data_IF_833154966651
#
_entry.id   IF_833154966651
#
_cell.length_a   1.000
_cell.length_b   1.000
_cell.length_c   1.000
_cell.angle_alpha   90.00
_cell.angle_beta   90.00
_cell.angle_gamma   90.00
#
_symmetry.space_group_name_H-M   'P 1'
#
loop_
_entity.id
_entity.type
_entity.pdbx_description
1 polymer ?
#
# COMPACT_ATOMS: atom_id res chain seq x y z
N UNK A 1 -2.76 0.70 -20.94
CA UNK A 1 -1.79 2.21 -20.39
C UNK A 1 -0.76 1.53 -19.88
N UNK A 2 0.49 1.93 -19.84
CA UNK A 2 1.99 1.75 -19.13
C UNK A 2 2.18 2.45 -17.69
N UNK A 3 1.73 2.13 -16.68
CA UNK A 3 2.01 2.96 -15.31
C UNK A 3 3.33 2.67 -15.26
N UNK A 4 3.99 3.34 -14.37
CA UNK A 4 5.42 3.57 -13.55
C UNK A 4 5.74 4.10 -13.00
N UNK A 5 6.93 3.69 -12.10
CA UNK A 5 7.08 4.49 -10.92
C UNK A 5 6.95 5.72 -10.67
N UNK A 6 7.46 6.59 -11.67
CA UNK A 6 7.20 8.17 -11.78
C UNK A 6 6.04 8.66 -12.64
N UNK A 7 5.07 7.59 -13.13
CA UNK A 7 3.40 8.01 -13.30
C UNK A 7 3.07 9.12 -11.84
N UNK A 8 2.55 10.16 -12.87
CA UNK A 8 2.09 11.29 -11.71
C UNK A 8 0.91 10.53 -10.53
N UNK A 9 0.86 11.21 -9.47
CA UNK A 9 -0.14 10.52 -8.22
C UNK A 9 -1.38 10.94 -9.04
N UNK A 10 -1.79 11.62 -9.72
CA UNK A 10 -2.82 12.38 -10.34
C UNK A 10 -3.72 11.46 -11.45
N UNK A 11 -2.56 11.11 -12.33
CA UNK A 11 -3.35 9.82 -13.20
C UNK A 11 -3.30 8.73 -12.33
N UNK A 12 -2.50 8.49 -11.80
CA UNK A 12 -2.86 6.90 -11.08
C UNK A 12 -4.20 6.87 -9.85
N UNK A 13 -4.47 8.27 -9.52
CA UNK A 13 -5.60 8.79 -8.85
C UNK A 13 -6.90 8.44 -9.88
N UNK A 14 -6.51 9.08 -11.36
CA UNK A 14 -7.62 8.86 -12.48
C UNK A 14 -7.91 7.13 -12.72
N UNK A 15 -6.58 6.34 -13.28
CA UNK A 15 -7.53 4.87 -13.31
C UNK A 15 -7.86 4.26 -12.22
N UNK A 16 -7.35 4.43 -10.96
CA UNK A 16 -7.53 3.80 -9.61
C UNK A 16 -8.89 4.59 -9.30
N UNK A 17 -9.73 5.16 -9.82
CA UNK A 17 -10.88 5.65 -8.48
C UNK A 17 -12.16 4.91 -8.68
N UNK A 18 -12.11 3.32 -9.45
CA UNK A 18 -13.24 2.81 -9.71
C UNK A 18 -13.13 1.79 -8.33
N UNK A 19 -14.02 2.10 -7.19
CA UNK A 19 -14.24 1.05 -6.57
C UNK A 19 -16.23 1.10 -6.55
N UNK A 20 -16.23 -0.09 -6.44
CA UNK A 20 -18.10 -0.39 -6.76
C UNK A 20 -18.32 -0.62 -5.32
N UNK A 21 -17.80 -0.67 -4.30
CA UNK A 21 -17.80 -0.76 -2.92
C UNK A 21 -18.53 -2.54 -2.94
N UNK A 22 -17.64 -3.58 -3.64
CA UNK A 22 -18.44 -4.61 -3.41
C UNK A 22 -17.79 -5.74 -2.22
N UNK A 23 -17.41 -4.67 -1.40
CA UNK A 23 -16.48 -5.61 -0.12
C UNK A 23 -15.38 -6.84 -0.74
N UNK A 24 -15.20 -7.13 -1.66
CA UNK A 24 -13.91 -8.06 -1.63
C UNK A 24 -12.85 -7.73 -1.12
N UNK A 25 -11.86 -6.75 -1.60
CA UNK A 25 -11.04 -6.16 -0.65
C UNK A 25 -11.40 -5.82 0.88
N UNK A 26 -12.62 -5.05 1.02
CA UNK A 26 -12.44 -4.58 2.48
C UNK A 26 -12.97 -6.21 3.69
N UNK A 27 -13.43 -7.09 2.84
CA UNK A 27 -13.51 -8.46 3.83
C UNK A 27 -11.83 -9.20 3.67
N UNK A 28 -11.22 -8.75 3.10
CA UNK A 28 -9.68 -9.76 3.26
C UNK A 28 -8.78 -9.02 4.00
N UNK A 29 -8.74 -7.91 3.45
CA UNK A 29 -7.61 -6.48 4.08
C UNK A 29 -7.48 -5.26 3.95
N UNK A 30 -6.96 -4.35 4.64
CA UNK A 30 -7.21 -2.60 4.35
C UNK A 30 -5.79 -2.17 3.82
N UNK A 31 -6.17 -1.03 2.91
CA UNK A 31 -4.75 -0.23 2.60
C UNK A 31 -4.19 0.56 3.34
N UNK A 32 -2.92 1.00 3.00
CA UNK A 32 -2.14 1.61 3.91
C UNK A 32 -2.62 3.09 4.02
N UNK A 33 -2.10 3.72 4.99
CA UNK A 33 -2.59 5.48 5.32
C UNK A 33 -0.56 6.28 4.93
N UNK A 34 -1.40 6.91 3.96
CA UNK A 34 -0.09 7.88 3.64
C UNK A 34 -0.29 9.28 4.00
N UNK A 35 0.78 10.29 3.21
CA UNK A 35 0.50 11.53 3.34
C UNK A 35 -0.58 12.06 4.53
N UNK A 36 -1.27 12.69 4.67
CA UNK A 36 -2.75 13.34 4.89
C UNK A 36 -3.66 12.20 5.67
N UNK A 37 -4.08 11.24 4.93
CA UNK A 37 -4.62 10.29 5.30
C UNK A 37 -5.14 9.84 6.55
N UNK A 38 -4.45 9.92 7.58
CA UNK A 38 -4.79 9.74 9.10
C UNK A 38 -5.63 11.73 9.77
N UNK A 39 -5.16 12.68 9.09
CA UNK A 39 -5.66 13.89 9.33
C UNK A 39 -7.67 13.86 8.82
N UNK A 40 -7.17 13.40 7.34
CA UNK A 40 -8.47 13.71 6.72
C UNK A 40 -9.71 12.39 7.51
N UNK A 41 -9.40 11.27 7.67
CA UNK A 41 -10.18 10.22 8.45
C UNK A 41 -10.55 11.10 9.39
N UNK A 42 -9.59 11.46 10.72
CA UNK A 42 -9.56 11.70 11.75
C UNK A 42 -11.18 12.71 11.71
N UNK A 43 -10.90 13.74 10.68
CA UNK A 43 -11.92 15.00 10.70
C UNK A 43 -13.12 14.68 10.67
N UNK A 44 -13.68 12.99 9.40
CA UNK A 44 -14.27 12.09 8.96
C UNK A 44 -15.49 12.27 10.15
N UNK A 45 -14.62 11.24 10.82
CA UNK A 45 -15.12 10.69 11.92
C UNK A 45 -15.03 11.77 13.32
N UNK A 46 -15.22 12.76 12.91
CA UNK A 46 -15.27 13.71 14.21
C UNK A 46 -14.28 13.41 15.83
N UNK A 47 -12.93 12.35 15.36
CA UNK A 47 -12.15 12.28 16.38
C UNK A 47 -10.44 13.18 16.36
N UNK A 48 -10.23 12.93 17.16
CA UNK A 48 -8.74 12.68 16.75
C UNK A 48 -7.53 12.18 16.15
N UNK A 49 -6.56 12.45 15.90
CA UNK A 49 -6.44 11.52 15.47
C UNK A 49 -5.02 10.50 16.31
N UNK A 50 -5.15 11.01 17.55
CA UNK A 50 -4.33 9.98 18.95
C UNK A 50 -5.61 9.06 18.71
N UNK A 51 -6.95 9.33 19.21
CA UNK A 51 -7.94 8.30 19.20
C UNK A 51 -8.36 7.41 17.83
N UNK A 52 -8.18 8.13 17.07
CA UNK A 52 -8.03 7.64 15.60
C UNK A 52 -7.12 5.96 15.26
N UNK A 53 -5.50 6.66 15.83
CA UNK A 53 -4.75 5.27 15.93
C UNK A 53 -5.25 4.69 17.12
N UNK A 54 -5.36 5.01 18.24
CA UNK A 54 -5.92 4.12 19.52
C UNK A 54 -6.35 2.58 18.99
N UNK A 55 -7.73 3.60 18.53
CA UNK A 55 -8.78 2.67 18.40
C UNK A 55 -9.31 2.05 16.67
N UNK A 56 -8.64 2.40 15.59
CA UNK A 56 -8.88 1.74 14.38
C UNK A 56 -7.70 2.04 13.77
N UNK A 57 -6.51 2.21 13.79
CA UNK A 57 -5.29 2.13 13.13
C UNK A 57 -4.26 0.54 14.15
N UNK A 58 -3.41 0.18 13.19
CA UNK A 58 -2.60 -0.69 13.53
C UNK A 58 -1.41 -0.32 12.44
N UNK A 59 -0.18 -0.74 13.59
CA UNK A 59 1.27 -0.30 12.55
C UNK A 59 1.48 -2.07 11.85
N UNK A 60 1.98 -2.10 10.74
CA UNK A 60 2.34 -2.74 10.10
C UNK A 60 3.49 -2.47 9.47
N UNK A 61 4.14 -3.50 8.33
CA UNK A 61 6.01 -3.71 8.08
C UNK A 61 6.15 -4.03 6.55
N UNK A 62 6.51 -3.34 5.81
CA UNK A 62 6.11 -3.92 4.60
C UNK A 62 7.32 -3.39 3.74
N UNK A 63 8.77 -4.36 2.92
CA UNK A 63 9.52 -3.79 2.55
C UNK A 63 10.49 -3.10 3.38
N UNK A 64 10.81 -3.66 5.03
CA UNK A 64 11.31 -3.44 6.16
C UNK A 64 10.75 -1.61 6.36
N UNK A 65 9.63 -1.41 6.03
CA UNK A 65 9.27 0.02 6.17
C UNK A 65 8.00 -0.04 6.99
N UNK A 66 8.06 0.84 7.79
CA UNK A 66 6.95 0.63 9.08
C UNK A 66 5.67 1.49 8.26
N UNK A 67 4.43 1.19 8.56
CA UNK A 67 3.56 1.99 8.23
C UNK A 67 2.15 1.74 8.94
N UNK A 68 1.15 2.32 8.26
CA UNK A 68 -0.32 2.84 9.35
C UNK A 68 -0.95 1.69 8.31
N UNK A 69 -1.96 0.99 9.19
CA UNK A 69 -3.04 0.86 7.67
C UNK A 69 -4.52 0.45 9.05
N UNK A 70 -5.69 0.58 8.47
CA UNK A 70 -6.82 0.61 9.50
C UNK A 70 -6.96 -1.21 10.26
N UNK A 71 -7.31 -1.07 10.98
CA UNK A 71 -6.94 -2.44 11.78
C UNK A 71 -7.76 -3.62 10.76
N UNK A 72 -7.57 -4.99 11.15
CA UNK A 72 -8.54 -5.75 10.52
C UNK A 72 -9.08 -6.69 11.80
N UNK A 73 -10.53 -6.87 11.70
CA UNK A 73 -11.38 -7.40 12.27
C UNK A 73 -10.79 -8.54 12.22
N UNK A 74 -9.78 -9.37 12.80
CA UNK A 74 -9.63 -10.83 12.78
C UNK A 74 -10.91 -12.16 13.17
N UNK A 75 -11.04 -13.21 12.37
CA UNK A 75 -11.79 -14.27 13.05
C UNK A 75 -10.44 -14.86 13.22
N UNK A 76 -11.01 -16.47 12.61
CA UNK A 76 -9.76 -17.80 12.78
C UNK A 76 -9.12 -18.15 12.08
N UNK A 77 -9.20 -17.30 10.21
CA UNK A 77 -8.51 -17.07 9.40
C UNK A 77 -7.16 -16.01 9.18
N UNK A 78 -6.19 -16.45 8.64
CA UNK A 78 -4.97 -15.54 8.60
C UNK A 78 -5.06 -14.12 7.91
N UNK A 79 -6.69 -13.90 7.54
CA UNK A 79 -6.58 -12.51 6.78
C UNK A 79 -8.17 -11.75 7.78
N UNK A 80 -8.36 -10.68 7.46
CA UNK A 80 -9.85 -10.06 8.63
C UNK A 80 -10.05 -8.92 7.69
N UNK A 81 -11.55 -9.04 7.74
CA UNK A 81 -12.63 -7.71 8.06
C UNK A 81 -11.53 -6.48 8.15
N UNK A 82 -11.63 -5.51 6.78
CA UNK A 82 -11.39 -4.11 7.66
C UNK A 82 -11.86 -3.61 8.68
N UNK A 83 -11.92 -3.06 9.90
CA UNK A 83 -12.63 -2.08 11.07
C UNK A 83 -14.07 -0.97 10.52
N UNK A 84 -13.45 -0.31 8.66
CA UNK A 84 -14.06 0.66 8.25
C UNK A 84 -15.56 -0.49 7.46
N UNK A 85 -15.41 -1.69 7.42
CA UNK A 85 -16.44 -2.21 6.56
C UNK A 85 -17.68 -2.61 7.22
N UNK A 86 -18.58 -2.34 6.77
CA UNK A 86 -19.96 -2.67 7.38
C UNK A 86 -20.74 -3.53 6.08
N UNK A 87 -21.44 -4.71 6.17
CA UNK A 87 -22.22 -5.77 5.33
C UNK A 87 -23.13 -5.08 4.61
N UNK A 88 -23.80 -4.18 5.47
CA UNK A 88 -25.20 -3.46 4.62
C UNK A 88 -25.02 -2.08 3.77
N UNK A 89 -23.62 -1.29 4.37
CA UNK A 89 -23.59 -0.12 3.45
C UNK A 89 -22.01 -0.05 2.77
N UNK A 90 -21.42 -1.06 3.05
CA UNK A 90 -19.94 -1.43 2.46
C UNK A 90 -18.82 -0.60 3.47
N UNK A 91 -17.92 0.20 2.62
CA UNK A 91 -16.53 1.41 3.77
C UNK A 91 -17.22 2.32 4.02
N UNK A 92 -17.36 2.83 5.01
CA UNK A 92 -18.29 3.62 6.24
C UNK A 92 -17.07 4.94 6.30
N UNK A 93 -16.16 4.92 5.63
CA UNK A 93 -15.30 6.42 5.52
C UNK A 93 -14.91 6.39 4.15
N UNK A 94 -15.72 5.77 2.87
CA UNK A 94 -15.28 6.10 1.42
C UNK A 94 -14.66 6.73 0.80
N UNK A 95 -15.53 7.75 1.33
CA UNK A 95 -15.07 9.84 0.78
C UNK A 95 -13.54 9.77 1.13
N UNK A 96 -13.05 9.53 2.27
CA UNK A 96 -12.06 9.54 2.58
C UNK A 96 -10.91 8.76 2.99
N UNK A 97 -11.13 7.67 2.49
CA UNK A 97 -10.67 6.06 2.22
C UNK A 97 -9.46 6.38 1.85
N UNK A 98 -8.30 5.68 2.36
CA UNK A 98 -6.72 6.17 2.56
C UNK A 98 -6.07 5.95 0.50
N UNK A 99 -5.17 6.61 0.34
CA UNK A 99 -4.68 6.75 -0.72
C UNK A 99 -4.38 4.73 -1.37
N UNK A 100 -3.72 4.38 -0.72
CA UNK A 100 -3.78 2.57 -1.15
C UNK A 100 -5.07 2.50 -1.70
N UNK A 101 -6.53 2.27 -0.80
CA UNK A 101 -7.61 2.25 -0.91
C UNK A 101 -8.26 2.99 -2.57
N UNK A 102 -7.63 4.17 -2.80
CA UNK A 102 -8.25 4.54 -4.03
C UNK A 102 -7.45 4.27 -5.41
N UNK A 103 -6.51 3.30 -4.85
CA UNK A 103 -5.62 2.92 -6.10
C UNK A 103 -5.64 1.71 -6.55
N UNK A 104 -5.40 0.87 -5.23
CA UNK A 104 -5.16 -0.67 -4.97
C UNK A 104 -6.32 -1.06 -5.23
N UNK A 105 -7.16 -1.23 -6.35
CA UNK A 105 -8.70 -2.13 -6.11
C UNK A 105 -9.01 -3.08 -7.40
N UNK A 106 -10.07 -3.63 -7.42
CA UNK A 106 -10.03 -4.79 -8.35
C UNK A 106 -10.07 -4.46 -9.79
N UNK A 107 -9.65 -3.28 -10.38
CA UNK A 107 -9.04 -3.15 -11.71
C UNK A 107 -8.20 -3.58 -12.71
N UNK A 108 -8.33 -3.59 -13.55
CA UNK A 108 -7.37 -4.04 -14.98
C UNK A 108 -6.25 -3.72 -14.94
N UNK A 109 -6.17 -2.43 -14.09
CA UNK A 109 -4.08 -2.06 -13.78
C UNK A 109 -4.35 -2.47 -11.96
N UNK A 110 -4.57 -2.92 -11.71
CA UNK A 110 -4.60 -3.14 -9.83
C UNK A 110 -3.59 -3.73 -9.66
N UNK A 111 -2.68 -4.50 -10.23
CA UNK A 111 -1.27 -4.97 -9.56
C UNK A 111 0.08 -3.80 -10.37
N UNK A 112 -0.50 -3.25 -11.08
CA UNK A 112 0.56 -2.06 -11.17
C UNK A 112 0.37 -0.74 -10.82
N UNK A 113 -0.66 -0.45 -10.11
CA UNK A 113 -1.06 0.47 -9.42
C UNK A 113 -0.42 0.55 -7.98
N UNK A 114 -0.60 -1.22 -7.28
CA UNK A 114 -0.62 -1.42 -5.90
C UNK A 114 1.39 -1.35 -6.30
N UNK A 115 1.75 -1.86 -6.89
CA UNK A 115 3.36 -1.69 -7.75
C UNK A 115 4.10 -0.43 -7.65
N UNK A 116 2.98 0.60 -8.25
CA UNK A 116 3.45 2.09 -7.86
C UNK A 116 3.07 2.61 -6.57
N UNK A 117 2.24 2.17 -5.92
CA UNK A 117 1.86 2.77 -4.77
C UNK A 117 3.51 1.94 -3.08
N UNK A 118 3.38 0.70 -3.45
CA UNK A 118 4.98 0.10 -2.79
C UNK A 118 5.72 0.73 -3.56
N UNK A 119 6.43 1.02 -4.66
CA UNK A 119 7.30 2.09 -4.68
C UNK A 119 7.51 2.50 -4.46
N UNK A 120 6.40 4.10 -4.31
CA UNK A 120 6.80 5.43 -4.24
C UNK A 120 6.50 5.44 -2.46
N UNK A 121 5.62 4.62 -1.38
CA UNK A 121 5.90 4.81 -0.18
C UNK A 121 6.31 3.34 0.47
N UNK A 122 6.55 2.18 -0.33
CA UNK A 122 7.69 1.30 0.78
C UNK A 122 8.86 0.84 0.74
N UNK A 123 8.79 0.64 -0.49
CA UNK A 123 10.38 0.45 -1.23
C UNK A 123 11.21 1.92 -0.51
N UNK A 124 12.18 1.19 0.14
CA UNK A 124 13.18 2.27 0.05
C UNK A 124 14.80 1.71 -0.74
N UNK A 125 15.35 2.62 -1.99
CA UNK A 125 16.34 2.22 -2.09
C UNK A 125 17.51 2.32 -1.79
N UNK A 126 17.80 2.73 -0.66
CA UNK A 126 19.07 3.04 0.28
C UNK A 126 19.26 2.58 1.55
N UNK A 127 17.64 1.64 1.62
CA UNK A 127 17.76 0.20 2.38
C UNK A 127 18.24 -0.89 1.78
N UNK A 128 19.25 -1.84 2.37
CA UNK A 128 19.64 -2.99 1.88
C UNK A 128 18.50 -4.06 2.18
N UNK A 129 18.08 -4.32 3.35
CA UNK A 129 16.57 -5.16 3.61
C UNK A 129 15.37 -4.70 2.60
N UNK A 130 14.86 -3.61 2.13
CA UNK A 130 13.82 -3.41 1.73
C UNK A 130 14.58 -3.76 0.04
N UNK A 131 15.61 -3.51 -0.21
CA UNK A 131 15.97 -4.05 -1.46
C UNK A 131 15.63 -5.44 -1.60
N UNK A 132 16.28 -6.00 -0.45
CA UNK A 132 16.29 -7.84 -0.50
C UNK A 132 15.06 -8.09 -0.47
N UNK A 133 13.79 -7.97 -0.04
CA UNK A 133 12.53 -7.87 0.48
C UNK A 133 12.00 -7.60 -1.25
N UNK A 134 12.76 -6.86 -1.57
CA UNK A 134 11.69 -6.38 -2.81
C UNK A 134 12.26 -7.20 -3.96
N UNK A 135 13.68 -7.91 -4.21
CA UNK A 135 13.53 -9.08 -4.69
C UNK A 135 13.25 -10.08 -4.32
N UNK A 136 12.95 -10.09 -3.56
CA UNK A 136 11.52 -11.11 -2.90
C UNK A 136 10.29 -11.44 -3.68
N UNK A 137 10.06 -10.09 -3.92
CA UNK A 137 9.02 -10.34 -4.34
C UNK A 137 8.74 -10.14 -6.03
N UNK A 138 9.58 -9.61 -6.66
CA UNK A 138 9.73 -9.89 -7.99
C UNK A 138 10.19 -11.56 -8.49
N UNK A 139 10.30 -12.38 -7.43
CA UNK A 139 10.39 -13.64 -7.78
C UNK A 139 8.94 -13.86 -8.54
N UNK A 140 8.27 -13.85 -8.22
CA UNK A 140 6.27 -13.79 -8.26
C UNK A 140 5.78 -13.05 -9.74
N UNK A 141 6.45 -11.48 -9.24
CA UNK A 141 5.54 -10.53 -10.17
C UNK A 141 6.76 -9.78 -11.20
N UNK A 142 6.32 -9.72 -11.59
CA UNK A 142 6.78 -8.57 -12.81
C UNK A 142 7.11 -7.31 -12.59
N UNK A 143 7.82 -6.44 -12.65
CA UNK A 143 8.35 -5.44 -12.10
C UNK A 143 7.37 -4.26 -13.43
N UNK A 144 6.54 -3.36 -12.54
CA UNK A 144 6.41 -1.65 -13.86
C UNK A 144 7.65 -1.41 -13.94
N UNK A 145 7.96 -0.40 -14.88
CA UNK A 145 8.99 0.15 -15.56
C UNK A 145 9.24 1.54 -14.17
N UNK A 146 10.32 1.54 -13.99
CA UNK A 146 11.36 2.23 -12.60
C UNK A 146 11.33 1.09 -10.68
N UNK A 147 11.08 -0.05 -11.34
CA UNK A 147 10.73 -1.08 -10.13
C UNK A 147 11.83 -2.43 -10.52
N UNK A 148 12.74 -1.99 -11.45
CA UNK A 148 13.84 -3.67 -11.22
C UNK A 148 14.34 -2.80 -10.94
N UNK A 149 15.83 -4.61 -9.94
CA UNK A 149 16.50 -3.88 -8.77
C UNK A 149 17.44 -2.99 -9.76
N UNK A 150 17.92 -3.08 -10.67
CA UNK A 150 18.72 -2.23 -11.59
C UNK A 150 18.75 -0.55 -11.28
N UNK A 151 17.05 -0.65 -11.78
CA UNK A 151 16.85 0.56 -11.80
C UNK A 151 16.41 1.45 -10.61
N UNK A 152 15.98 1.01 -9.38
CA UNK A 152 16.14 1.22 -8.02
C UNK A 152 17.43 1.90 -7.21
N UNK A 153 18.44 0.12 -7.62
CA UNK A 153 19.93 0.39 -7.68
C UNK A 153 20.81 0.49 -8.95
N UNK A 154 20.73 1.51 -9.51
CA UNK A 154 21.64 1.37 -10.58
C UNK A 154 23.73 1.71 -10.60
N UNK A 155 24.13 1.18 -9.34
CA UNK A 155 25.14 1.05 -9.14
C UNK A 155 25.70 -0.65 -8.53
N UNK A 156 25.87 -1.09 -9.61
CA UNK A 156 25.71 -3.00 -9.88
C UNK A 156 26.79 -3.16 -8.32
N UNK A 157 27.64 -2.85 -8.18
CA UNK A 157 28.69 -3.16 -7.42
C UNK A 157 27.82 -2.62 -5.60
N UNK A 158 27.49 -1.93 -5.72
CA UNK A 158 26.16 -1.61 -4.55
C UNK A 158 25.23 -2.20 -4.24
N UNK A 159 24.95 -3.11 -5.50
CA UNK A 159 23.54 -3.93 -5.65
C UNK A 159 23.89 -5.25 -5.44
N UNK A 160 25.09 -5.62 -6.17
CA UNK A 160 25.52 -6.60 -5.71
C UNK A 160 26.13 -6.89 -4.07
N UNK A 161 26.76 -5.90 -3.15
CA UNK A 161 27.21 -6.16 -1.93
C UNK A 161 25.20 -6.36 -1.49
N UNK A 162 24.82 -5.53 -1.71
CA UNK A 162 23.35 -5.88 -0.98
C UNK A 162 22.96 -7.21 -1.12
N UNK A 163 22.76 -7.91 -2.32
CA UNK A 163 22.14 -9.14 -2.29
C UNK A 163 23.04 -10.39 -2.04
N UNK A 164 24.65 -9.91 -1.77
CA UNK A 164 25.12 -11.08 -1.05
C UNK A 164 25.15 -10.88 0.27
N UNK A 165 24.74 -10.03 1.02
CA UNK A 165 25.05 -9.27 2.58
C UNK A 165 26.41 -9.44 2.96
N UNK A 166 26.41 -8.22 1.95
CA UNK A 166 28.22 -7.50 2.39
C UNK A 166 27.83 -6.20 2.46
N UNK A 167 26.70 -5.87 2.88
CA UNK A 167 26.44 -4.35 3.75
C UNK A 167 26.01 -4.38 5.23
#
# INVERSE_FOLDING_TARGET
MLISKKTPKETVLKIGKECRMCGNCCKYTSGFLVDDDIIRIARFLRTTTDELKEKYIEEHERFNTKILRPKLIQGTKPYGKCIFYNEQVGCTIHEVKPLHCRIGNCNTYGDDLNQWFMLNYLVNPDDPESIRQWRTFLTQNKPIPGGSLKELVPDETKLKKILNYEV
#
